data_IF_092344211480
#
_entry.id   IF_092344211480
#
_cell.length_a   1.000
_cell.length_b   1.000
_cell.length_c   1.000
_cell.angle_alpha   90.00
_cell.angle_beta   90.00
_cell.angle_gamma   90.00
#
_symmetry.space_group_name_H-M   'P 1'
#
loop_
_entity.id
_entity.type
_entity.pdbx_description
1 polymer ?
#
# COMPACT_ATOMS: atom_id res chain seq x y z
N UNK A 1 2.41 -5.41 -37.34
CA UNK A 1 3.45 -5.49 -35.69
C UNK A 1 4.31 -4.92 -35.52
N UNK A 2 5.44 -5.95 -36.15
CA UNK A 2 6.84 -4.94 -35.96
C UNK A 2 7.45 -3.82 -37.38
N UNK A 3 6.33 -3.70 -38.30
CA UNK A 3 6.62 -2.11 -38.60
C UNK A 3 6.41 -0.80 -37.83
N UNK A 4 4.58 -1.37 -37.01
CA UNK A 4 4.61 -0.34 -36.50
C UNK A 4 5.30 -0.11 -35.29
N UNK A 5 5.76 -1.55 -34.41
CA UNK A 5 7.35 -0.68 -33.49
C UNK A 5 8.37 -0.43 -33.91
N UNK A 6 8.63 -0.47 -35.13
CA UNK A 6 9.62 -0.41 -35.89
C UNK A 6 9.76 1.46 -35.87
N UNK A 7 8.80 1.77 -36.42
CA UNK A 7 8.15 3.04 -36.52
C UNK A 7 8.58 3.81 -35.48
N UNK A 8 7.92 3.74 -34.42
CA UNK A 8 7.90 3.83 -32.69
C UNK A 8 9.85 3.88 -32.48
N UNK A 9 9.91 3.49 -32.47
CA UNK A 9 11.29 2.74 -31.26
C UNK A 9 12.94 2.59 -32.35
N UNK A 10 12.24 2.28 -33.90
CA UNK A 10 13.67 1.90 -34.74
C UNK A 10 13.91 2.92 -35.97
N UNK A 11 13.13 3.89 -36.08
CA UNK A 11 12.98 4.98 -37.34
C UNK A 11 12.26 4.29 -38.58
N UNK A 12 11.49 3.00 -38.16
CA UNK A 12 10.56 2.35 -39.26
C UNK A 12 10.95 1.13 -39.55
N UNK A 13 12.06 0.97 -39.05
CA UNK A 13 12.63 -0.80 -39.19
C UNK A 13 12.03 -1.74 -38.89
N UNK A 14 11.25 -3.14 -39.32
CA UNK A 14 10.68 -4.19 -38.68
C UNK A 14 11.75 -4.47 -37.34
N UNK A 15 10.97 -4.00 -36.20
CA UNK A 15 11.75 -4.65 -34.91
C UNK A 15 10.25 -5.65 -34.09
N UNK A 16 10.86 -6.55 -33.76
CA UNK A 16 9.98 -7.28 -32.96
C UNK A 16 10.22 -7.60 -31.26
N UNK A 17 9.40 -8.00 -30.62
CA UNK A 17 9.95 -8.25 -29.19
C UNK A 17 10.34 -9.00 -28.69
N UNK A 18 11.48 -9.34 -27.90
CA UNK A 18 11.99 -10.06 -27.20
C UNK A 18 11.41 -10.62 -26.16
N UNK A 19 10.43 -9.92 -25.58
CA UNK A 19 9.13 -10.40 -24.14
C UNK A 19 8.09 -9.54 -24.37
N UNK A 20 7.04 -10.28 -24.70
CA UNK A 20 5.67 -9.41 -23.73
C UNK A 20 5.57 -9.32 -22.41
N UNK A 21 5.16 -8.12 -22.00
CA UNK A 21 4.84 -8.11 -20.39
C UNK A 21 3.00 -8.09 -20.22
N UNK A 22 2.41 -8.47 -19.90
CA UNK A 22 1.05 -7.97 -20.09
C UNK A 22 0.49 -7.58 -17.93
N UNK A 23 0.17 -6.84 -18.16
CA UNK A 23 -0.24 -6.06 -17.03
C UNK A 23 -1.78 -6.03 -16.71
N UNK A 24 -2.25 -6.36 -15.72
CA UNK A 24 -3.65 -6.32 -15.14
C UNK A 24 -4.31 -7.28 -16.12
N UNK A 25 -5.84 -7.99 -16.24
CA UNK A 25 -6.47 -8.66 -16.92
C UNK A 25 -6.55 -8.80 -18.48
N UNK A 26 -7.01 -7.41 -18.42
CA UNK A 26 -7.17 -7.35 -19.96
C UNK A 26 -6.15 -7.08 -21.32
N UNK A 27 -4.61 -6.41 -20.03
CA UNK A 27 -3.38 -6.38 -21.20
C UNK A 27 -2.82 -7.96 -21.16
N UNK A 28 -3.33 -8.37 -19.88
CA UNK A 28 -3.26 -10.04 -20.08
C UNK A 28 -3.37 -10.84 -21.03
N UNK A 29 -4.54 -10.72 -20.99
CA UNK A 29 -5.13 -11.56 -22.34
C UNK A 29 -4.71 -10.88 -23.70
N UNK A 30 -4.86 -9.82 -23.82
CA UNK A 30 -4.45 -9.29 -25.43
C UNK A 30 -2.35 -10.19 -25.34
N UNK A 31 -1.64 -9.70 -24.41
CA UNK A 31 -0.61 -10.52 -24.47
C UNK A 31 -0.82 -11.83 -24.23
N UNK A 32 -1.49 -12.44 -23.92
CA UNK A 32 -1.11 -14.00 -24.23
C UNK A 32 -1.62 -14.15 -25.80
N UNK A 33 -2.18 -13.42 -26.53
CA UNK A 33 -3.11 -13.76 -27.91
C UNK A 33 -1.78 -13.24 -28.93
N UNK A 34 -1.16 -12.00 -28.38
CA UNK A 34 0.45 -11.43 -28.79
C UNK A 34 1.28 -12.43 -28.92
N UNK A 35 1.62 -13.19 -27.41
CA UNK A 35 2.80 -13.83 -27.47
C UNK A 35 2.59 -15.76 -28.40
N UNK A 36 1.15 -15.81 -28.45
CA UNK A 36 0.89 -17.07 -29.27
C UNK A 36 1.24 -17.02 -31.26
N UNK A 37 0.47 -15.50 -31.64
CA UNK A 37 0.42 -15.41 -32.81
C UNK A 37 1.85 -15.08 -32.83
N UNK A 38 3.11 -14.44 -31.88
CA UNK A 38 4.08 -13.61 -32.57
C UNK A 38 5.35 -14.92 -31.78
N UNK A 39 5.16 -16.03 -31.56
CA UNK A 39 6.04 -16.90 -31.09
C UNK A 39 7.30 -15.96 -29.65
N UNK A 40 6.51 -14.97 -29.11
CA UNK A 40 7.38 -14.53 -28.01
C UNK A 40 7.21 -14.82 -26.71
N UNK A 41 8.00 -14.75 -25.94
CA UNK A 41 8.47 -15.59 -24.31
C UNK A 41 6.54 -14.13 -23.60
N UNK A 42 6.08 -14.52 -22.69
CA UNK A 42 5.05 -14.12 -22.06
C UNK A 42 5.79 -13.98 -20.84
N UNK A 43 5.45 -12.44 -20.21
CA UNK A 43 5.35 -12.26 -18.85
C UNK A 43 4.28 -11.63 -18.24
N UNK A 44 3.70 -12.17 -17.03
CA UNK A 44 2.24 -11.29 -16.29
C UNK A 44 2.37 -10.78 -15.50
N UNK A 45 1.86 -9.66 -15.09
CA UNK A 45 1.53 -8.69 -13.61
C UNK A 45 0.58 -9.04 -13.42
N UNK A 46 -0.08 -9.20 -11.97
CA UNK A 46 -1.85 -9.26 -12.22
C UNK A 46 -2.41 -8.08 -11.53
N UNK A 47 -1.22 -7.48 -10.63
CA UNK A 47 -2.22 -6.52 -9.58
C UNK A 47 -3.14 -6.22 -9.12
N UNK A 48 -3.85 -6.77 -9.28
CA UNK A 48 -5.30 -7.37 -8.89
C UNK A 48 -6.09 -8.29 -9.65
N UNK A 49 -6.63 -9.12 -8.70
CA UNK A 49 -7.16 -10.56 -8.90
C UNK A 49 -8.74 -10.18 -9.24
N UNK A 50 -9.03 -10.47 -9.91
CA UNK A 50 -10.71 -11.32 -10.16
C UNK A 50 -11.37 -12.56 -8.76
N UNK A 51 -10.53 -13.23 -8.97
CA UNK A 51 -11.13 -14.51 -8.09
C UNK A 51 -11.55 -14.10 -6.40
N UNK A 52 -9.85 -13.33 -5.97
CA UNK A 52 -9.76 -12.91 -4.88
C UNK A 52 -10.96 -11.65 -4.43
N UNK A 53 -11.20 -10.88 -5.11
CA UNK A 53 -12.14 -9.62 -5.13
C UNK A 53 -13.53 -10.52 -5.34
N UNK A 54 -13.86 -11.50 -5.91
CA UNK A 54 -14.96 -12.05 -5.65
C UNK A 54 -15.09 -12.66 -4.77
N UNK A 55 -14.54 -13.75 -4.15
CA UNK A 55 -14.61 -14.00 -2.58
C UNK A 55 -14.82 -13.08 -1.75
N UNK A 56 -13.94 -11.59 -1.83
CA UNK A 56 -14.42 -10.81 -1.44
C UNK A 56 -15.69 -10.35 -0.99
N UNK A 57 -16.14 -9.65 -2.07
CA UNK A 57 -18.06 -9.46 -2.65
C UNK A 57 -18.68 -10.70 -2.18
N UNK A 58 -18.38 -11.90 -2.32
CA UNK A 58 -19.64 -13.02 -1.25
C UNK A 58 -19.76 -13.03 -0.19
N UNK A 59 -18.21 -12.76 0.70
CA UNK A 59 -18.35 -12.50 2.22
C UNK A 59 -18.84 -11.44 2.70
N UNK A 60 -19.23 -10.14 1.64
CA UNK A 60 -20.28 -9.28 2.68
C UNK A 60 -21.47 -9.73 2.25
N UNK A 61 -21.79 -10.92 1.57
CA UNK A 61 -23.68 -11.06 1.65
C UNK A 61 -24.62 -10.27 1.19
N UNK A 62 -23.87 -9.26 0.18
CA UNK A 62 -24.93 -8.17 -0.30
C UNK A 62 -25.84 -8.43 -1.24
N UNK A 63 -25.07 -9.23 -2.15
CA UNK A 63 -25.43 -9.58 -3.58
C UNK A 63 -25.14 -11.03 -3.90
N UNK A 64 -26.21 -11.74 -4.68
CA UNK A 64 -25.74 -12.86 -4.92
C UNK A 64 -24.86 -13.02 -6.36
N UNK A 65 -24.19 -14.04 -6.29
CA UNK A 65 -23.08 -14.09 -7.21
C UNK A 65 -23.79 -13.65 -8.93
N UNK A 66 -24.98 -14.38 -9.12
CA UNK A 66 -25.50 -13.72 -10.92
C UNK A 66 -25.38 -11.74 -10.08
N UNK A 67 -25.76 -11.12 -9.51
CA UNK A 67 -25.97 -10.39 -9.50
C UNK A 67 -24.39 -9.36 -9.63
N UNK A 68 -23.61 -10.07 -8.72
CA UNK A 68 -22.13 -9.63 -8.98
C UNK A 68 -21.58 -9.89 -10.23
N UNK A 69 -22.01 -10.46 -11.25
CA UNK A 69 -21.23 -10.97 -12.42
C UNK A 69 -22.10 -9.89 -13.33
N UNK A 70 -23.51 -10.08 -13.28
CA UNK A 70 -24.04 -9.04 -14.06
C UNK A 70 -23.64 -7.76 -13.62
N UNK A 71 -23.39 -6.95 -12.80
CA UNK A 71 -22.69 -5.88 -12.46
C UNK A 71 -21.26 -5.47 -12.78
N UNK A 72 -20.15 -6.31 -12.23
CA UNK A 72 -18.89 -6.30 -12.34
C UNK A 72 -18.34 -7.15 -13.71
N UNK A 73 -19.07 -7.73 -14.28
CA UNK A 73 -18.21 -8.67 -15.52
C UNK A 73 -17.12 -9.60 -14.85
N UNK A 74 -17.45 -9.96 -13.58
CA UNK A 74 -16.28 -10.68 -12.59
C UNK A 74 -15.90 -12.28 -13.23
N UNK A 75 -16.62 -12.59 -14.38
CA UNK A 75 -16.39 -14.32 -14.45
C UNK A 75 -15.16 -14.10 -15.79
N UNK A 76 -15.73 -12.82 -16.82
CA UNK A 76 -15.16 -12.72 -17.92
C UNK A 76 -13.88 -12.28 -17.47
N UNK A 77 -13.45 -11.26 -16.77
CA UNK A 77 -11.99 -10.67 -15.96
C UNK A 77 -10.99 -11.95 -15.70
N UNK A 78 -12.02 -13.16 -15.07
CA UNK A 78 -11.23 -14.56 -14.04
C UNK A 78 -11.23 -15.20 -15.30
N UNK A 79 -11.88 -15.32 -16.45
CA UNK A 79 -11.18 -16.00 -17.86
C UNK A 79 -10.28 -15.12 -18.71
N UNK A 80 -9.91 -13.85 -18.45
CA UNK A 80 -8.57 -13.13 -19.06
C UNK A 80 -7.86 -13.59 -18.05
N UNK A 81 -7.76 -13.77 -16.66
CA UNK A 81 -6.81 -13.73 -16.21
C UNK A 81 -6.16 -15.19 -16.11
N UNK A 82 -7.39 -16.14 -15.94
CA UNK A 82 -6.81 -17.93 -16.33
C UNK A 82 -5.87 -18.04 -17.70
N UNK A 83 -6.72 -17.18 -18.80
CA UNK A 83 -6.06 -17.17 -20.01
C UNK A 83 -4.71 -16.59 -20.28
N UNK A 84 -4.16 -15.39 -19.24
CA UNK A 84 -3.34 -14.79 -19.12
C UNK A 84 -2.07 -15.79 -17.94
N UNK A 85 -2.64 -16.93 -17.42
CA UNK A 85 -1.79 -17.28 -16.23
C UNK A 85 -1.22 -18.40 -17.36
N UNK A 86 -2.13 -18.96 -18.40
CA UNK A 86 -1.74 -20.62 -18.61
C UNK A 86 -0.41 -19.91 -19.98
N UNK A 87 -0.78 -18.21 -20.84
CA UNK A 87 0.26 -17.67 -21.66
C UNK A 87 1.46 -17.74 -21.17
N UNK A 88 1.77 -17.29 -19.81
CA UNK A 88 3.00 -17.20 -19.05
C UNK A 88 3.80 -18.01 -18.60
N UNK A 89 4.66 -17.58 -19.24
CA UNK A 89 6.40 -18.50 -19.26
C UNK A 89 6.71 -17.86 -17.24
N UNK A 90 6.61 -16.79 -17.37
CA UNK A 90 6.59 -16.02 -15.88
C UNK A 90 5.57 -15.77 -15.38
N UNK A 91 5.21 -15.20 -14.13
CA UNK A 91 4.16 -14.47 -13.67
C UNK A 91 5.25 -13.41 -12.54
N UNK A 92 4.75 -12.24 -12.37
CA UNK A 92 5.80 -11.21 -11.13
C UNK A 92 4.62 -10.96 -10.13
N UNK A 93 4.79 -11.51 -9.27
CA UNK A 93 3.65 -10.60 -8.15
C UNK A 93 4.75 -9.68 -7.23
N UNK A 94 4.19 -9.53 -6.38
CA UNK A 94 4.73 -8.22 -5.72
C UNK A 94 5.01 -8.44 -4.03
N UNK A 95 4.27 -9.96 -4.15
CA UNK A 95 4.79 -10.91 -2.73
C UNK A 95 4.18 -11.83 -2.93
N UNK A 96 5.01 -12.97 -1.62
CA UNK A 96 4.68 -14.17 -1.21
C UNK A 96 3.21 -14.29 -1.16
N UNK A 97 2.05 -13.31 -0.70
CA UNK A 97 0.90 -13.71 -0.10
C UNK A 97 -0.01 -13.64 -1.50
N UNK A 98 0.41 -13.01 -2.98
CA UNK A 98 -0.05 -12.57 -3.60
C UNK A 98 -0.24 -13.92 -4.51
N UNK A 99 1.14 -14.69 -4.27
CA UNK A 99 1.34 -16.14 -5.09
C UNK A 99 0.38 -17.13 -3.89
N UNK A 100 0.31 -17.45 -3.19
CA UNK A 100 -0.26 -18.38 -2.02
C UNK A 100 -1.64 -18.08 -2.35
N UNK A 101 -2.34 -16.98 -1.70
CA UNK A 101 -3.18 -17.30 -1.24
C UNK A 101 -4.45 -16.14 -2.43
N UNK A 102 -3.72 -15.68 -3.45
CA UNK A 102 -4.62 -14.76 -4.72
C UNK A 102 -4.48 -15.92 -5.91
N UNK A 103 -3.11 -16.05 -6.50
CA UNK A 103 -2.94 -16.75 -7.62
C UNK A 103 -3.63 -18.32 -7.18
N UNK A 104 -3.02 -18.93 -6.15
CA UNK A 104 -3.50 -19.94 -5.54
C UNK A 104 -5.07 -20.28 -6.11
N UNK A 105 -5.96 -19.71 -5.70
CA UNK A 105 -7.14 -19.38 -6.60
C UNK A 105 -7.83 -20.00 -7.67
N UNK A 106 -6.58 -19.93 -8.54
CA UNK A 106 -6.85 -19.78 -10.29
C UNK A 106 -6.65 -21.65 -10.39
N UNK A 107 -7.49 -22.03 -11.49
CA UNK A 107 -7.28 -23.60 -11.75
C UNK A 107 -6.26 -23.60 -12.50
N UNK A 108 -5.73 -22.88 -13.44
CA UNK A 108 -4.58 -22.98 -14.07
C UNK A 108 -3.35 -22.93 -13.32
N UNK A 109 -3.53 -22.78 -12.07
CA UNK A 109 -1.81 -22.74 -10.82
C UNK A 109 -2.45 -23.63 -9.44
N UNK A 110 -1.34 -24.48 -9.96
CA UNK A 110 -1.02 -25.12 -8.29
C UNK A 110 -0.18 -24.87 -7.62
N UNK A 111 0.42 -24.71 -6.85
CA UNK A 111 2.09 -24.42 -5.86
C UNK A 111 2.32 -25.49 -5.66
N UNK A 112 1.66 -26.76 -5.25
CA UNK A 112 2.59 -28.03 -5.09
C UNK A 112 2.72 -28.11 -6.01
N UNK A 113 2.12 -28.62 -7.38
CA UNK A 113 2.22 -29.16 -8.41
C UNK A 113 3.64 -27.99 -9.49
N UNK A 114 3.78 -27.03 -9.09
CA UNK A 114 4.78 -26.01 -9.79
C UNK A 114 5.89 -26.39 -9.42
N UNK A 115 5.98 -26.79 -8.05
CA UNK A 115 7.63 -26.93 -7.29
C UNK A 115 7.62 -28.09 -7.51
N UNK A 116 6.67 -29.24 -7.56
CA UNK A 116 7.33 -30.91 -8.22
C UNK A 116 7.71 -30.53 -9.48
N UNK A 117 7.16 -30.01 -10.61
CA UNK A 117 7.44 -29.99 -11.70
C UNK A 117 8.85 -28.99 -12.10
N UNK A 118 8.65 -28.53 -11.12
CA UNK A 118 10.59 -27.51 -11.40
C UNK A 118 11.36 -28.08 -11.12
N UNK A 119 11.01 -29.13 -9.67
CA UNK A 119 11.87 -30.48 -9.38
C UNK A 119 12.42 -31.44 -10.49
N UNK A 120 11.63 -31.97 -11.11
CA UNK A 120 11.57 -32.83 -12.56
C UNK A 120 12.50 -32.31 -13.12
N UNK A 121 11.82 -31.04 -14.20
CA UNK A 121 12.62 -30.30 -15.18
C UNK A 121 14.06 -30.56 -14.63
N UNK A 122 14.62 -30.18 -13.27
CA UNK A 122 16.11 -29.48 -12.59
C UNK A 122 16.49 -30.97 -13.01
N UNK A 123 15.97 -32.31 -12.87
CA UNK A 123 16.65 -33.85 -12.92
C UNK A 123 16.55 -34.38 -14.13
N UNK A 124 16.04 -33.39 -15.45
CA UNK A 124 15.96 -33.72 -16.53
C UNK A 124 14.80 -34.97 -16.82
N UNK A 125 13.77 -34.68 -16.10
CA UNK A 125 13.10 -35.69 -16.34
C UNK A 125 11.37 -34.82 -16.44
N UNK A 126 11.12 -36.02 -18.15
CA UNK A 126 9.76 -35.04 -18.53
C UNK A 126 8.44 -34.93 -17.99
N UNK A 127 8.20 -34.03 -18.14
CA UNK A 127 7.41 -33.20 -17.55
C UNK A 127 5.94 -32.89 -18.47
N UNK A 128 5.69 -33.71 -19.57
CA UNK A 128 4.94 -33.54 -21.20
C UNK A 128 3.23 -33.31 -20.21
N UNK A 129 2.53 -32.64 -20.67
CA UNK A 129 1.15 -32.20 -21.01
C UNK A 129 0.71 -31.30 -19.82
N UNK A 130 1.89 -31.08 -18.97
CA UNK A 130 1.51 -29.69 -17.82
C UNK A 130 2.44 -28.79 -17.54
N UNK A 131 2.52 -27.23 -18.52
CA UNK A 131 3.45 -26.24 -17.72
C UNK A 131 2.62 -25.74 -17.17
N UNK A 132 3.07 -25.06 -16.06
CA UNK A 132 3.18 -23.96 -15.05
C UNK A 132 3.96 -22.92 -15.35
N UNK A 133 3.34 -21.45 -14.87
CA UNK A 133 4.06 -20.27 -14.85
C UNK A 133 4.89 -20.39 -13.83
N UNK A 134 6.22 -20.19 -14.33
CA UNK A 134 7.18 -19.85 -13.09
C UNK A 134 6.59 -18.00 -12.35
N UNK A 135 6.33 -18.52 -10.60
CA UNK A 135 6.17 -17.77 -10.28
C UNK A 135 7.18 -17.08 -9.53
N UNK A 136 8.05 -15.70 -9.57
CA UNK A 136 8.65 -14.57 -9.17
C UNK A 136 8.59 -13.35 -8.33
N UNK A 137 8.62 -13.28 -6.91
CA UNK A 137 8.33 -12.37 -6.29
C UNK A 137 9.35 -10.96 -6.46
N UNK A 138 8.97 -10.49 -7.28
CA UNK A 138 9.94 -9.01 -7.55
C UNK A 138 9.23 -8.11 -7.58
N UNK A 139 9.01 -7.55 -5.86
CA UNK A 139 8.93 -6.20 -5.38
C UNK A 139 8.83 -4.87 -6.05
N UNK A 140 8.32 -4.22 -6.57
CA UNK A 140 8.07 -2.62 -6.89
C UNK A 140 8.92 -1.79 -6.25
N UNK A 141 9.40 -1.11 -6.86
CA UNK A 141 10.77 -0.18 -6.18
C UNK A 141 9.83 1.10 -5.55
N UNK A 142 10.49 1.93 -5.01
CA UNK A 142 10.60 3.18 -5.31
C UNK A 142 11.75 4.38 -5.68
N UNK A 143 11.06 5.65 -6.38
CA UNK A 143 12.17 6.81 -5.75
C UNK A 143 12.63 7.54 -4.96
N UNK A 144 13.73 6.51 -4.63
CA UNK A 144 14.21 7.74 -3.36
C UNK A 144 14.79 8.75 -3.52
N UNK A 145 15.18 9.20 -4.78
CA UNK A 145 15.53 10.52 -5.37
C UNK A 145 15.31 11.73 -4.01
N UNK A 146 13.86 11.64 -4.20
CA UNK A 146 12.99 12.54 -2.87
C UNK A 146 13.28 12.72 -1.68
N UNK A 147 13.90 11.19 -1.06
CA UNK A 147 14.33 10.50 0.83
C UNK A 147 15.20 11.49 1.11
N UNK A 148 15.69 12.53 2.02
CA UNK A 148 16.76 13.05 2.12
C UNK A 148 16.65 12.35 3.47
N UNK A 149 17.50 11.44 3.74
CA UNK A 149 17.29 10.70 5.54
C UNK A 149 18.04 12.10 6.13
N UNK A 150 17.62 12.37 7.64
CA UNK A 150 17.74 13.67 7.72
C UNK A 150 18.59 14.19 8.11
N UNK A 151 18.73 16.26 8.13
CA UNK A 151 19.23 16.11 9.07
C UNK A 151 19.12 16.66 10.10
N UNK A 152 20.19 16.83 11.19
CA UNK A 152 20.70 16.84 12.75
C UNK A 152 18.86 16.62 13.20
N UNK A 153 18.19 15.72 13.64
CA UNK A 153 16.87 15.59 14.56
C UNK A 153 16.23 16.48 15.54
N UNK A 154 17.54 17.47 16.05
CA UNK A 154 16.85 18.06 17.15
C UNK A 154 16.59 19.37 17.52
N UNK A 155 17.06 20.38 16.16
CA UNK A 155 16.86 22.23 16.25
C UNK A 155 15.62 22.34 16.02
N UNK A 156 15.01 22.18 14.86
CA UNK A 156 13.85 22.85 14.24
C UNK A 156 12.57 23.28 14.69
N UNK A 157 11.74 21.93 15.44
CA UNK A 157 10.95 22.12 15.92
C UNK A 157 10.88 22.74 17.50
N UNK A 158 11.52 23.39 18.30
CA UNK A 158 11.79 24.32 19.03
C UNK A 158 11.52 25.45 18.69
N UNK A 159 12.00 25.97 17.44
CA UNK A 159 12.15 27.30 16.85
C UNK A 159 10.79 27.84 16.40
N UNK A 160 9.46 26.74 16.65
CA UNK A 160 8.25 26.99 15.95
C UNK A 160 7.40 27.40 17.44
N UNK A 161 7.50 27.37 18.09
CA UNK A 161 7.40 27.10 19.76
C UNK A 161 7.28 28.43 20.67
N UNK A 162 9.13 28.70 20.91
CA UNK A 162 9.29 30.07 21.20
C UNK A 162 9.14 31.29 19.97
N UNK A 163 8.38 32.36 21.17
CA UNK A 163 8.14 33.53 20.57
C UNK A 163 9.25 34.23 20.35
N UNK A 164 10.35 33.83 20.80
CA UNK A 164 11.91 34.59 20.33
C UNK A 164 12.74 34.97 18.79
N UNK A 165 12.74 36.00 18.48
CA UNK A 165 12.89 36.85 16.88
C UNK A 165 13.52 36.40 16.55
N UNK A 166 14.60 36.25 16.78
CA UNK A 166 16.37 36.30 16.24
C UNK A 166 17.40 35.57 16.40
N UNK A 167 16.56 34.23 16.11
CA UNK A 167 17.78 33.14 14.86
C UNK A 167 17.08 33.06 13.27
N UNK A 168 18.09 32.81 12.59
CA UNK A 168 18.16 32.40 11.03
C UNK A 168 16.86 31.27 10.89
N UNK A 169 15.70 31.50 11.07
CA UNK A 169 14.62 30.25 10.77
C UNK A 169 14.89 29.84 9.30
N UNK A 170 14.97 28.60 9.53
CA UNK A 170 14.96 27.78 8.02
C UNK A 170 13.53 28.01 7.88
N UNK A 171 12.86 28.04 6.85
CA UNK A 171 11.50 28.25 6.94
C UNK A 171 10.94 27.35 7.03
N UNK A 172 10.35 26.71 7.72
CA UNK A 172 9.59 25.66 7.70
C UNK A 172 8.63 24.92 6.81
N UNK A 173 8.27 23.75 6.60
CA UNK A 173 7.13 23.61 5.92
C UNK A 173 6.13 24.02 5.83
N UNK A 174 5.44 24.64 4.84
CA UNK A 174 3.30 25.82 5.23
C UNK A 174 2.88 24.26 5.75
N UNK A 175 3.12 23.12 5.34
CA UNK A 175 2.64 21.85 5.52
C UNK A 175 2.66 21.53 7.07
N UNK A 176 3.04 21.93 7.65
CA UNK A 176 3.43 21.73 9.13
C UNK A 176 2.65 22.60 10.17
N UNK A 177 2.55 23.68 9.62
CA UNK A 177 1.55 24.80 10.11
C UNK A 177 -0.05 23.86 10.09
N UNK A 178 -0.17 23.89 8.79
CA UNK A 178 -1.44 23.37 8.47
C UNK A 178 -1.90 22.02 9.41
N UNK A 179 -0.97 21.29 9.78
CA UNK A 179 -1.44 19.99 10.55
C UNK A 179 -1.32 20.58 12.06
N UNK A 180 -0.29 21.20 12.57
CA UNK A 180 -0.13 21.42 13.90
C UNK A 180 -1.03 22.31 14.77
N UNK A 181 -1.66 22.99 13.57
CA UNK A 181 -3.03 23.88 14.10
C UNK A 181 -4.28 23.09 14.89
N UNK A 182 -4.50 21.98 14.48
CA UNK A 182 -5.23 21.00 15.54
C UNK A 182 -4.66 20.69 16.41
N UNK A 183 -3.40 20.66 17.14
CA UNK A 183 -3.16 20.45 17.78
C UNK A 183 -3.16 20.93 18.99
N UNK A 184 -3.59 20.99 20.43
CA UNK A 184 -3.57 21.32 21.89
C UNK A 184 -1.70 21.58 22.32
N UNK A 185 -1.34 20.67 22.03
CA UNK A 185 0.02 19.80 22.10
C UNK A 185 0.76 19.62 21.07
N UNK A 186 1.15 20.37 19.98
CA UNK A 186 2.18 19.70 19.06
C UNK A 186 3.47 19.08 19.08
N UNK A 187 3.83 19.14 20.40
CA UNK A 187 5.17 17.98 20.78
C UNK A 187 4.99 16.80 21.13
N UNK A 188 3.66 16.13 21.41
CA UNK A 188 3.44 14.92 21.03
C UNK A 188 3.34 13.97 20.23
N UNK A 189 4.23 12.56 20.41
CA UNK A 189 3.97 11.93 18.72
C UNK A 189 3.44 11.62 18.24
N UNK A 190 3.54 11.97 17.01
CA UNK A 190 2.51 11.57 15.62
C UNK A 190 2.46 9.98 15.44
N UNK A 191 1.32 10.03 15.60
CA UNK A 191 0.61 8.88 14.48
C UNK A 191 -0.03 9.21 13.38
N UNK A 192 0.74 8.71 12.56
CA UNK A 192 0.52 9.01 10.76
C UNK A 192 -0.14 8.20 10.21
N UNK A 193 -1.67 8.47 10.10
CA UNK A 193 -2.05 8.03 8.54
C UNK A 193 -2.28 8.13 7.57
N UNK A 194 -1.36 7.71 5.91
CA UNK A 194 -1.80 8.53 4.66
C UNK A 194 -2.64 7.86 4.40
N UNK A 195 -3.40 8.05 3.55
CA UNK A 195 -4.16 7.51 2.69
C UNK A 195 -5.26 8.06 1.93
N UNK A 196 -5.76 7.63 1.01
CA UNK A 196 -7.56 7.95 0.26
C UNK A 196 -8.55 7.44 1.10
N UNK A 197 -9.78 8.65 1.50
CA UNK A 197 -10.94 8.35 2.04
C UNK A 197 -11.36 7.24 1.56
N UNK A 198 -11.05 5.94 1.89
CA UNK A 198 -11.79 4.68 1.15
C UNK A 198 -12.45 3.66 2.06
N UNK A 199 -13.61 3.08 2.40
CA UNK A 199 -13.69 2.40 3.12
C UNK A 199 -12.75 1.07 3.95
N UNK A 200 -11.98 0.84 2.73
CA UNK A 200 -10.86 -0.51 2.36
C UNK A 200 -9.61 -0.04 3.29
N UNK A 201 -9.62 1.40 3.19
CA UNK A 201 -8.46 2.22 4.11
C UNK A 201 -8.86 1.94 5.42
N UNK A 202 -9.92 1.85 6.21
CA UNK A 202 -10.44 1.89 7.38
C UNK A 202 -10.01 2.48 8.69
N UNK A 203 -9.85 3.80 8.50
CA UNK A 203 -9.38 4.91 9.12
C UNK A 203 -10.11 4.79 10.11
N UNK A 204 -11.95 4.97 10.04
CA UNK A 204 -12.69 4.47 11.04
C UNK A 204 -12.69 3.92 12.01
N UNK A 205 -11.67 2.81 12.15
CA UNK A 205 -11.68 1.82 12.77
C UNK A 205 -10.54 2.16 13.91
N UNK A 206 -9.55 2.48 12.89
CA UNK A 206 -8.06 3.78 13.31
C UNK A 206 -8.54 4.32 14.51
N UNK A 207 -9.35 5.35 14.09
CA UNK A 207 -10.17 6.74 14.77
C UNK A 207 -10.94 6.08 16.12
N UNK A 208 -11.60 4.87 16.33
CA UNK A 208 -12.51 4.40 17.27
C UNK A 208 -10.83 3.89 18.50
N UNK A 209 -9.99 3.01 17.94
CA UNK A 209 -9.07 2.58 18.90
C UNK A 209 -8.67 3.41 19.28
N UNK A 210 -8.15 5.13 19.11
CA UNK A 210 -7.52 5.54 19.32
C UNK A 210 -8.76 6.67 20.59
N UNK A 211 -9.52 6.87 19.89
CA UNK A 211 -10.63 8.10 20.79
C UNK A 211 -11.34 6.46 22.10
N UNK A 212 -11.04 5.47 22.24
CA UNK A 212 -11.62 4.52 23.35
C UNK A 212 -10.05 4.58 23.85
N UNK A 213 -8.63 4.48 23.71
CA UNK A 213 -7.65 3.88 24.20
C UNK A 213 -6.98 5.48 24.79
N UNK A 214 -7.68 5.74 26.42
CA UNK A 214 -7.19 7.33 27.10
C UNK A 214 -5.47 6.72 27.06
N UNK A 215 -4.70 6.27 27.38
CA UNK A 215 -3.21 6.56 27.57
C UNK A 215 -2.84 6.55 26.24
N UNK A 216 -3.25 6.17 24.93
CA UNK A 216 -2.60 6.31 23.60
C UNK A 216 -3.10 7.94 23.59
N UNK A 217 -4.20 8.37 23.77
CA UNK A 217 -3.96 9.78 23.75
C UNK A 217 -3.58 10.75 24.27
N UNK A 218 -3.25 10.25 25.60
CA UNK A 218 -2.13 10.94 26.21
C UNK A 218 -0.87 11.05 25.85
N UNK A 219 -0.08 10.08 25.08
CA UNK A 219 0.74 9.94 24.66
C UNK A 219 1.45 10.52 23.52
N UNK A 220 0.34 10.54 22.48
CA UNK A 220 0.07 10.89 20.91
C UNK A 220 -0.69 11.27 20.28
N UNK A 221 -0.63 12.35 19.49
CA UNK A 221 -1.46 12.56 18.68
C UNK A 221 -1.99 11.93 16.84
N UNK A 222 -2.87 12.39 17.21
CA UNK A 222 -3.12 11.73 15.56
C UNK A 222 -3.53 12.26 14.31
N UNK A 223 -2.72 12.10 13.25
CA UNK A 223 -2.97 12.92 12.02
C UNK A 223 -3.24 11.98 10.93
N UNK A 224 -4.36 12.67 10.00
CA UNK A 224 -4.60 12.08 9.23
C UNK A 224 -5.22 12.62 7.86
N UNK A 225 -4.14 12.29 6.83
CA UNK A 225 -3.80 12.65 5.34
C UNK A 225 -5.08 12.23 4.56
N UNK A 226 -6.00 12.24 4.27
CA UNK A 226 -7.17 11.68 3.70
C UNK A 226 -7.59 12.25 2.51
N UNK A 227 -6.90 12.58 2.08
CA UNK A 227 -7.32 13.16 0.28
C UNK A 227 -7.03 14.68 0.64
N UNK A 228 -7.47 15.16 -0.71
CA UNK A 228 -7.75 17.18 -1.15
C UNK A 228 -9.36 16.89 -1.00
N UNK A 229 -9.65 18.34 -0.50
CA UNK A 229 -11.23 17.86 -0.46
C UNK A 229 -11.48 19.47 -0.71
N UNK A 230 -13.06 19.94 -1.44
CA UNK A 230 -13.61 21.39 -1.63
C UNK A 230 -14.37 21.51 -0.28
N UNK A 231 -15.40 20.69 -0.83
CA UNK A 231 -16.90 20.40 -0.56
C UNK A 231 -17.05 18.76 0.18
N UNK A 232 -17.17 18.14 1.21
CA UNK A 232 -17.67 16.62 1.39
C UNK A 232 -19.14 16.43 0.66
N UNK A 233 -19.99 16.94 0.45
CA UNK A 233 -21.20 17.00 -0.51
C UNK A 233 -21.06 16.90 -1.84
N UNK A 234 -20.17 17.21 -2.32
CA UNK A 234 -19.98 17.40 -3.46
C UNK A 234 -18.59 15.90 -4.08
N UNK A 235 -18.50 14.80 -3.02
CA UNK A 235 -17.87 14.19 -3.48
C UNK A 235 -18.47 12.79 -3.46
N UNK A 236 -18.02 11.62 -3.65
CA UNK A 236 -18.55 10.28 -3.82
C UNK A 236 -19.14 9.62 -2.74
N UNK A 237 -19.96 8.92 -3.10
CA UNK A 237 -20.90 8.87 -1.75
C UNK A 237 -19.80 8.29 -0.79
N UNK A 238 -18.93 6.87 -1.24
CA UNK A 238 -17.87 6.51 -0.63
C UNK A 238 -16.62 6.98 0.09
N UNK A 239 -16.25 8.16 -0.33
CA UNK A 239 -15.45 9.27 0.33
C UNK A 239 -15.89 10.25 0.93
N UNK A 240 -17.49 10.75 0.93
CA UNK A 240 -18.00 11.24 1.07
C UNK A 240 -18.84 10.83 2.78
N UNK A 241 -19.22 9.29 2.58
CA UNK A 241 -19.54 9.22 3.41
C UNK A 241 -18.42 7.97 5.16
N UNK A 242 -16.95 8.07 4.53
CA UNK A 242 -15.90 7.71 5.17
C UNK A 242 -15.65 9.34 6.19
N UNK A 243 -15.27 10.51 4.80
CA UNK A 243 -15.25 11.94 5.72
C UNK A 243 -16.65 12.32 7.02
N UNK A 244 -17.64 11.95 6.57
CA UNK A 244 -18.50 12.19 7.34
C UNK A 244 -18.52 11.33 8.66
N UNK A 245 -18.49 10.26 8.39
CA UNK A 245 -18.17 9.15 9.73
C UNK A 245 -16.78 9.67 10.54
N UNK A 246 -15.42 10.04 10.03
CA UNK A 246 -14.40 10.53 10.45
C UNK A 246 -14.79 11.75 11.35
N UNK A 247 -15.77 12.22 10.90
CA UNK A 247 -15.92 14.07 11.69
C UNK A 247 -17.02 13.25 13.06
N UNK A 248 -18.18 12.44 12.54
CA UNK A 248 -18.63 12.25 13.34
C UNK A 248 -18.07 11.34 14.58
N UNK A 249 -17.36 11.13 14.79
CA UNK A 249 -16.04 10.11 15.59
C UNK A 249 -15.45 10.99 16.10
N UNK A 250 -14.81 12.19 15.37
CA UNK A 250 -13.99 12.71 15.99
C UNK A 250 -15.10 13.75 17.60
N UNK A 251 -16.23 14.20 17.34
CA UNK A 251 -17.30 14.90 18.10
C UNK A 251 -17.30 13.51 19.18
N UNK A 252 -17.73 12.25 18.90
CA UNK A 252 -18.25 11.27 19.93
C UNK A 252 -17.42 11.26 20.85
N UNK A 253 -15.85 11.35 20.41
CA UNK A 253 -14.93 10.85 21.21
C UNK A 253 -14.40 12.13 22.10
N UNK A 254 -14.74 13.54 21.48
CA UNK A 254 -14.03 14.83 21.91
C UNK A 254 -12.48 14.59 21.80
N UNK A 255 -12.35 14.20 20.48
CA UNK A 255 -10.75 14.09 19.86
C UNK A 255 -10.00 15.69 19.63
N UNK A 256 -10.96 16.58 19.95
CA UNK A 256 -10.20 18.16 19.38
C UNK A 256 -9.46 18.31 20.27
N UNK A 257 -8.38 19.10 19.52
CA UNK A 257 -6.87 19.42 20.03
C UNK A 257 -6.25 17.97 19.84
N UNK A 258 -6.86 16.95 19.31
CA UNK A 258 -5.63 15.97 19.35
C UNK A 258 -5.71 15.08 17.71
N UNK A 259 -6.47 15.34 16.95
CA UNK A 259 -6.77 15.26 15.73
C UNK A 259 -6.54 16.17 14.61
N UNK A 260 -5.52 15.65 13.57
CA UNK A 260 -5.28 16.18 12.44
C UNK A 260 -5.61 15.80 11.46
N UNK A 261 -6.94 16.48 10.28
CA UNK A 261 -7.16 15.76 9.40
C UNK A 261 -7.21 17.71 8.36
N UNK A 262 -6.06 17.71 7.81
CA UNK A 262 -5.87 18.80 7.07
C UNK A 262 -6.84 18.43 5.54
N UNK A 263 -7.07 19.59 4.89
CA UNK A 263 -7.91 20.06 4.08
C UNK A 263 -7.38 19.77 2.40
N UNK A 264 -6.24 20.15 2.62
CA UNK A 264 -5.35 20.14 1.25
C UNK A 264 -3.57 19.37 1.30
N UNK A 265 -2.93 18.65 0.69
CA UNK A 265 -2.04 18.85 0.02
C UNK A 265 -1.63 18.65 -0.81
N UNK A 266 -0.14 18.81 -1.49
CA UNK A 266 0.54 19.04 -2.43
C UNK A 266 1.33 17.73 -2.65
N UNK A 267 1.86 16.74 -3.96
CA UNK A 267 2.80 15.99 -3.65
C UNK A 267 4.03 15.98 -3.15
N UNK A 268 4.52 17.26 -3.62
CA UNK A 268 5.53 17.70 -2.67
C UNK A 268 5.10 18.04 -0.99
N UNK A 269 4.87 17.82 -0.64
CA UNK A 269 4.31 17.99 0.48
C UNK A 269 4.55 17.02 1.30
N UNK A 270 4.34 15.53 0.81
CA UNK A 270 4.07 14.03 1.61
C UNK A 270 5.56 13.69 2.28
N UNK A 271 6.76 14.49 1.76
CA UNK A 271 8.12 14.35 2.41
C UNK A 271 8.12 14.82 3.96
N UNK A 272 7.64 15.90 3.36
CA UNK A 272 7.49 16.69 4.70
C UNK A 272 6.83 16.04 5.73
N UNK A 273 5.81 15.81 5.40
CA UNK A 273 4.70 14.60 6.49
C UNK A 273 5.44 13.85 7.14
N UNK A 274 5.87 13.04 6.36
CA UNK A 274 6.78 11.79 6.83
C UNK A 274 7.53 12.47 7.74
N UNK A 275 8.78 13.34 7.55
CA UNK A 275 9.60 14.13 8.53
C UNK A 275 9.15 14.26 9.22
N UNK A 276 7.70 14.57 9.54
CA UNK A 276 6.95 16.01 11.02
C UNK A 276 6.88 14.88 11.33
N UNK A 277 6.24 13.50 11.64
CA UNK A 277 6.05 12.18 12.32
C UNK A 277 7.56 11.76 12.38
N UNK A 278 8.76 11.66 12.08
CA UNK A 278 9.84 11.00 12.58
C UNK A 278 10.12 12.05 13.33
N UNK A 279 10.40 13.34 13.18
CA UNK A 279 10.72 14.74 14.17
C UNK A 279 10.17 14.71 15.49
N UNK A 280 8.94 13.76 15.39
CA UNK A 280 7.98 13.96 16.63
C UNK A 280 8.16 12.33 17.39
N UNK A 281 8.78 11.79 17.30
CA UNK A 281 8.84 10.46 17.09
C UNK A 281 7.71 9.79 16.86
N UNK A 282 7.33 9.70 15.88
CA UNK A 282 6.05 9.36 15.90
C UNK A 282 6.00 7.90 15.14
N UNK A 283 4.43 7.51 14.78
CA UNK A 283 4.41 5.74 14.19
C UNK A 283 3.52 6.40 12.88
N UNK A 284 4.39 5.57 11.79
CA UNK A 284 3.25 5.33 10.98
C UNK A 284 2.35 4.32 10.85
N UNK A 285 1.16 4.40 10.48
CA UNK A 285 0.10 2.90 10.60
C UNK A 285 -0.83 3.22 9.49
N UNK A 286 -0.92 1.87 8.89
CA UNK A 286 -1.80 1.63 7.94
C UNK A 286 -2.82 0.77 7.97
N UNK A 287 -3.98 0.81 8.14
CA UNK A 287 -4.89 -0.17 9.39
C UNK A 287 -5.75 -0.59 8.23
N UNK A 288 -5.66 -0.80 6.64
CA UNK A 288 -6.57 -1.03 5.84
C UNK A 288 -6.87 -2.93 6.12
N UNK A 289 -8.37 -2.87 5.74
CA UNK A 289 -8.95 -4.00 5.56
C UNK A 289 -7.81 -5.36 5.12
N UNK A 290 -7.36 -5.01 3.74
CA UNK A 290 -6.47 -5.49 2.67
C UNK A 290 -5.47 -4.66 1.87
N UNK A 291 -3.99 -4.87 1.96
CA UNK A 291 -3.24 -3.97 1.51
C UNK A 291 -2.50 -4.42 0.65
N UNK A 292 -3.06 -4.52 -0.73
CA UNK A 292 -1.83 -5.47 -1.71
C UNK A 292 -0.62 -5.51 -2.06
N UNK A 293 0.02 -4.34 -1.67
CA UNK A 293 1.39 -3.81 -1.28
C UNK A 293 1.85 -3.33 -0.30
N UNK A 294 1.52 -1.85 -0.57
CA UNK A 294 1.81 -0.58 0.61
C UNK A 294 2.86 0.13 0.78
N UNK A 295 2.78 1.03 -0.60
CA UNK A 295 4.98 1.62 -0.74
C UNK A 295 4.18 2.78 0.30
N UNK A 296 3.26 3.36 0.61
CA UNK A 296 3.37 3.89 1.85
C UNK A 296 4.10 3.74 3.29
N UNK A 297 3.60 2.01 3.22
CA UNK A 297 4.72 1.59 4.28
C UNK A 297 6.49 1.57 4.04
N UNK A 298 6.98 1.31 2.82
CA UNK A 298 8.11 1.40 2.20
C UNK A 298 8.55 3.16 2.45
N UNK A 299 7.39 3.69 1.98
CA UNK A 299 8.07 4.93 2.52
C UNK A 299 8.26 6.07 4.05
N UNK A 300 7.12 5.46 4.78
CA UNK A 300 7.40 5.58 6.05
C UNK A 300 8.87 5.35 6.50
N UNK A 301 8.91 3.91 6.20
CA UNK A 301 10.33 2.93 6.61
C UNK A 301 11.59 4.16 6.05
N UNK A 302 11.38 4.47 4.89
CA UNK A 302 13.10 5.35 4.43
C UNK A 302 12.68 6.85 5.22
N UNK A 303 11.73 6.90 5.55
CA UNK A 303 11.72 8.35 6.82
C UNK A 303 12.44 8.17 8.03
N UNK A 304 12.54 6.49 8.06
CA UNK A 304 12.78 6.10 9.55
C UNK A 304 11.48 5.93 10.63
N UNK A 305 10.61 5.73 9.99
CA UNK A 305 9.36 5.68 11.08
C UNK A 305 9.01 4.18 11.31
N UNK A 306 8.80 4.16 12.19
CA UNK A 306 8.38 2.71 12.95
C UNK A 306 6.92 2.43 12.19
N UNK A 307 6.32 1.41 11.92
CA UNK A 307 5.38 1.32 10.74
C UNK A 307 4.61 0.10 12.11
N UNK A 308 2.94 0.17 11.86
CA UNK A 308 2.18 -0.79 12.44
C UNK A 308 1.39 -1.08 11.37
N UNK A 309 1.20 -2.08 10.86
CA UNK A 309 0.78 -2.66 9.67
C UNK A 309 -0.53 -4.10 9.22
N UNK A 310 -1.69 -3.39 8.79
CA UNK A 310 -2.43 -5.39 9.06
C UNK A 310 -1.67 -6.13 8.41
N UNK A 311 -2.09 -7.51 9.00
CA UNK A 311 -1.94 -8.18 8.55
C UNK A 311 -2.34 -9.39 7.00
N UNK A 312 -3.23 -8.63 6.39
CA UNK A 312 -3.98 -9.05 5.28
C UNK A 312 -3.32 -8.30 4.51
N UNK A 313 -2.49 -8.82 3.62
CA UNK A 313 -1.28 -9.00 2.23
C UNK A 313 -0.11 -8.49 2.38
N UNK A 314 0.02 -7.11 1.41
CA UNK A 314 1.84 -6.98 1.21
C UNK A 314 2.22 -6.34 1.79
N UNK A 315 1.73 -5.98 3.50
CA UNK A 315 2.92 -5.27 4.31
C UNK A 315 3.24 -6.91 5.49
N UNK A 316 2.90 -8.13 5.41
CA UNK A 316 3.47 -8.94 6.05
C UNK A 316 4.61 -9.29 5.82
N UNK A 317 4.95 -9.40 3.97
CA UNK A 317 6.44 -9.40 2.93
C UNK A 317 7.30 -8.12 3.23
N UNK A 318 6.78 -7.13 3.56
CA UNK A 318 7.20 -5.79 3.88
C UNK A 318 7.99 -5.57 4.87
N UNK A 319 7.06 -5.97 6.22
CA UNK A 319 7.53 -5.84 6.98
C UNK A 319 8.61 -6.75 8.44
N UNK A 320 8.42 -8.22 7.58
CA UNK A 320 8.92 -9.04 7.22
C UNK A 320 10.89 -8.91 7.20
N UNK A 321 10.86 -8.30 6.02
CA UNK A 321 11.47 -7.16 5.17
C UNK A 321 12.91 -6.46 5.81
N UNK A 322 11.79 -5.47 6.56
CA UNK A 322 12.72 -4.34 6.80
C UNK A 322 12.66 -4.40 8.49
N UNK A 323 11.99 -5.51 9.05
CA UNK A 323 12.22 -5.95 10.16
C UNK A 323 11.67 -4.31 11.65
N UNK A 324 10.84 -3.18 10.86
CA UNK A 324 10.54 -2.25 11.08
C UNK A 324 9.26 -2.12 11.88
N UNK A 325 8.49 -3.04 12.12
CA UNK A 325 6.97 -2.99 12.21
C UNK A 325 6.19 -4.14 12.89
N UNK A 326 5.09 -3.84 13.29
CA UNK A 326 3.96 -4.28 14.00
C UNK A 326 3.10 -5.00 13.18
N UNK A 327 2.43 -6.04 12.97
CA UNK A 327 1.22 -6.75 11.98
C UNK A 327 0.12 -6.38 12.86
N UNK A 328 -1.21 -6.24 12.87
CA UNK A 328 -2.41 -6.24 13.12
C UNK A 328 -3.54 -6.29 12.51
N UNK A 329 -4.47 -7.26 13.39
CA UNK A 329 -6.09 -7.52 12.61
C UNK A 329 -6.34 -6.15 12.25
N UNK A 330 -7.10 -5.99 11.28
CA UNK A 330 -7.34 -4.85 11.25
C UNK A 330 -9.24 -4.89 11.39
N UNK A 331 -9.23 -5.66 11.93
CA UNK A 331 -11.08 -5.72 12.52
C UNK A 331 -11.03 -6.02 13.87
N UNK A 332 -9.65 -5.61 14.64
CA UNK A 332 -9.13 -6.52 16.11
C UNK A 332 -8.94 -4.58 16.15
N UNK A 333 -9.77 -3.67 17.28
CA UNK A 333 -9.72 -2.29 17.21
C UNK A 333 -8.59 -2.46 18.75
N UNK A 334 -8.83 -3.26 19.58
CA UNK A 334 -7.79 -3.25 20.64
C UNK A 334 -6.17 -3.77 20.16
N UNK A 335 -6.20 -4.38 19.63
CA UNK A 335 -5.20 -5.09 19.09
C UNK A 335 -4.78 -3.81 18.13
N UNK A 336 -5.04 -3.18 17.68
CA UNK A 336 -4.37 -1.60 16.95
C UNK A 336 -4.33 -0.93 17.81
N UNK A 337 -4.79 -0.45 19.11
CA UNK A 337 -4.51 0.64 20.15
C UNK A 337 -3.14 -0.20 20.79
N UNK A 338 -3.39 -1.39 21.14
CA UNK A 338 -1.93 -2.22 21.86
C UNK A 338 -0.38 -2.16 20.99
N UNK A 339 -0.93 -1.76 19.86
CA UNK A 339 -0.08 -2.34 19.03
C UNK A 339 0.86 -0.43 18.43
N UNK A 340 0.06 0.31 18.19
CA UNK A 340 0.33 1.95 18.69
C UNK A 340 0.57 2.34 19.84
N UNK A 341 0.51 2.13 20.90
CA UNK A 341 1.25 2.52 22.20
C UNK A 341 2.49 1.41 22.32
N UNK A 342 2.62 0.57 22.10
CA UNK A 342 3.74 -0.48 21.74
C UNK A 342 4.66 0.66 21.46
N UNK A 343 4.77 0.97 20.32
CA UNK A 343 4.95 1.27 19.11
C UNK A 343 5.51 2.96 19.44
N UNK A 344 4.77 3.89 20.38
CA UNK A 344 4.94 4.69 20.97
C UNK A 344 5.97 4.77 21.68
N UNK A 345 5.61 4.06 22.51
CA UNK A 345 6.20 3.66 23.98
C UNK A 345 8.13 3.61 23.75
N UNK A 346 8.46 2.64 22.42
CA UNK A 346 9.78 2.24 22.41
C UNK A 346 10.40 3.51 21.62
N UNK A 347 11.50 4.03 22.61
CA UNK A 347 12.60 5.29 22.49
C UNK A 347 13.59 4.43 21.77
N UNK A 348 13.84 2.98 21.28
CA UNK A 348 15.08 2.54 20.46
C UNK A 348 14.81 3.26 19.10
N UNK A 349 15.60 3.37 18.72
CA UNK A 349 15.65 3.78 17.21
C UNK A 349 16.12 2.11 16.55
N UNK A 350 15.20 1.59 15.63
CA UNK A 350 15.62 0.02 15.20
C UNK A 350 17.17 0.47 14.54
N UNK A 351 17.97 0.25 15.39
CA UNK A 351 18.95 -0.41 14.90
C UNK A 351 19.24 -0.91 13.66
N UNK A 352 19.51 -0.77 12.76
CA UNK A 352 20.14 -1.35 11.74
C UNK A 352 18.82 -1.77 10.53
N UNK A 353 18.27 -0.27 10.04
CA UNK A 353 18.00 -0.31 8.56
C UNK A 353 19.69 -0.65 7.90
N UNK A 354 19.56 -1.70 7.05
CA UNK A 354 21.11 -1.71 6.21
C UNK A 354 20.99 -0.62 5.52
N UNK A 355 22.20 0.06 5.39
CA UNK A 355 23.49 0.86 5.21
C UNK A 355 23.09 0.91 3.95
N UNK A 356 22.78 -0.45 3.28
CA UNK A 356 22.90 -0.97 1.83
C UNK A 356 21.49 -1.82 1.69
N UNK A 357 20.44 -0.94 0.89
CA UNK A 357 19.28 -1.72 -0.27
C UNK A 357 20.42 -2.89 -1.03
N UNK A 358 19.67 -4.13 -1.18
CA UNK A 358 20.55 -4.95 -2.07
C UNK A 358 19.92 -4.73 -3.14
#
# INVERSE_FOLDING_TARGET
MARALGEQVNGGKPTWPYVIHGHYADAGEVAALLSGALNVPMVLTGHSLGRNKFEQLLKQGRHSKEHINATYKIMRRIEAEEMGLDAAEMVVTSTRQEIEEQWGLYDGFDIKLERKLRVRRRRGVSCLGRCMPRMVVIPPGMDFSYVTAADSLEGDLKSLIDSDRNQNKRSLPPIWSEIMRFFTNPHKPTILALSRPDPKKNVTTLLKAFGECQPLRELANLTLILGNRDDIGEMSDSSSSVLTNVLKLIDKYDLYGQVAYPKHHKQSDVPDIYRLAAKTKGVFINPALVEPFGLTLIEAAAYGLPVVATKNGGPVDILKSLHNGLLVDPHDQKAIADALLKACCRQEPLDRMPKKWP
#
